data_IF_962747511052
#
_entry.id   IF_962747511052
#
_cell.length_a   1.000
_cell.length_b   1.000
_cell.length_c   1.000
_cell.angle_alpha   90.00
_cell.angle_beta   90.00
_cell.angle_gamma   90.00
#
_symmetry.space_group_name_H-M   'P 1'
#
loop_
_entity.id
_entity.type
_entity.pdbx_description
1 polymer ?
#
# COMPACT_ATOMS: atom_id res chain seq x y z
N UNK A 1 25.45 18.56 -22.15
CA UNK A 1 24.88 19.92 -21.12
C UNK A 1 24.05 19.03 -19.86
N UNK A 2 24.69 18.13 -19.04
CA UNK A 2 23.94 18.03 -18.21
C UNK A 2 23.00 19.17 -17.35
N UNK A 3 21.76 18.18 -17.43
CA UNK A 3 20.67 19.90 -16.88
C UNK A 3 20.74 18.97 -15.21
N UNK A 4 20.97 20.22 -14.13
CA UNK A 4 21.17 19.88 -12.72
C UNK A 4 20.18 19.41 -12.50
N UNK A 5 19.58 18.21 -11.94
CA UNK A 5 18.39 17.73 -11.49
C UNK A 5 18.03 18.72 -10.33
N UNK A 6 17.14 19.69 -10.08
CA UNK A 6 16.84 20.60 -9.37
C UNK A 6 16.70 19.82 -8.00
N UNK A 7 17.46 20.28 -6.64
CA UNK A 7 17.86 19.99 -5.57
C UNK A 7 16.58 19.42 -4.83
N UNK A 8 16.03 18.55 -4.89
CA UNK A 8 14.79 17.97 -3.87
C UNK A 8 15.11 18.20 -2.56
N UNK A 9 14.05 19.09 -2.37
CA UNK A 9 13.47 19.78 -0.89
C UNK A 9 13.71 18.44 0.50
N UNK A 10 15.14 18.87 1.08
CA UNK A 10 14.95 18.51 2.18
C UNK A 10 13.48 17.95 2.71
N UNK A 11 13.06 16.91 2.92
CA UNK A 11 11.96 16.32 3.34
C UNK A 11 12.51 15.03 4.44
N UNK A 12 11.91 16.11 5.85
CA UNK A 12 12.57 14.87 6.97
C UNK A 12 11.71 13.50 6.99
N UNK A 13 11.01 13.83 6.34
CA UNK A 13 10.08 12.02 5.99
C UNK A 13 10.43 11.35 5.52
N UNK A 14 11.76 11.88 4.55
CA UNK A 14 12.36 10.82 3.48
C UNK A 14 13.20 9.74 4.14
N UNK A 15 14.21 10.28 5.55
CA UNK A 15 15.14 9.44 6.24
C UNK A 15 14.44 8.15 6.77
N UNK A 16 13.33 7.71 7.01
CA UNK A 16 12.74 6.64 6.94
C UNK A 16 11.72 5.70 6.59
N UNK A 17 11.74 6.13 5.43
CA UNK A 17 11.43 5.31 4.02
C UNK A 17 12.20 4.36 3.70
N UNK A 18 11.75 2.88 3.64
CA UNK A 18 12.44 1.67 3.54
C UNK A 18 12.95 2.22 1.81
N UNK A 19 14.50 1.54 1.72
CA UNK A 19 14.79 1.42 0.31
C UNK A 19 14.54 1.70 -0.61
N UNK A 20 12.93 0.82 -0.95
CA UNK A 20 12.71 0.25 -2.02
C UNK A 20 11.40 1.50 -2.30
N UNK A 21 10.79 2.17 -1.57
CA UNK A 21 10.20 3.33 -1.05
C UNK A 21 11.25 4.72 -2.15
N UNK A 22 12.34 4.53 -1.28
CA UNK A 22 12.87 6.04 -1.47
C UNK A 22 13.40 5.77 -3.32
N UNK A 23 13.78 4.67 -3.89
CA UNK A 23 14.11 3.97 -4.83
C UNK A 23 12.86 4.24 -6.21
N UNK A 24 11.87 4.25 -5.79
CA UNK A 24 10.22 4.34 -6.42
C UNK A 24 10.28 5.79 -6.48
N UNK A 25 10.34 6.48 -5.61
CA UNK A 25 10.16 7.90 -5.53
C UNK A 25 10.99 8.30 -6.62
N UNK A 26 12.82 7.95 -5.79
CA UNK A 26 13.52 8.36 -6.90
C UNK A 26 13.60 8.01 -8.79
N UNK A 27 12.97 7.21 -9.00
CA UNK A 27 12.70 6.80 -10.24
C UNK A 27 10.86 7.07 -10.87
N UNK A 28 10.31 7.56 -10.23
CA UNK A 28 8.94 7.97 -10.44
C UNK A 28 9.49 9.60 -10.74
N UNK A 29 10.53 10.74 -10.10
CA UNK A 29 10.71 11.90 -10.01
C UNK A 29 11.34 12.09 -11.33
N UNK A 30 11.67 10.72 -11.86
CA UNK A 30 12.54 11.02 -13.27
C UNK A 30 11.83 10.69 -14.42
N UNK A 31 12.09 11.56 -14.97
CA UNK A 31 11.43 11.72 -17.15
C UNK A 31 12.32 10.95 -17.42
N UNK A 32 14.08 10.37 -16.99
CA UNK A 32 14.68 9.27 -17.95
C UNK A 32 15.11 8.34 -17.23
N UNK A 33 15.85 7.63 -17.58
CA UNK A 33 16.67 7.15 -17.30
C UNK A 33 17.65 6.71 -15.98
N UNK A 34 17.50 6.60 -15.04
CA UNK A 34 18.53 7.26 -13.29
C UNK A 34 19.83 6.00 -13.52
N UNK A 35 20.52 6.51 -13.71
CA UNK A 35 22.09 5.69 -13.57
C UNK A 35 21.88 4.91 -12.02
N UNK A 36 22.22 3.47 -11.66
CA UNK A 36 22.68 3.04 -10.85
C UNK A 36 23.60 3.32 -9.23
N UNK A 37 24.70 4.47 -10.53
CA UNK A 37 25.21 5.19 -9.02
C UNK A 37 24.70 6.43 -9.08
N UNK A 38 23.78 7.16 -9.78
CA UNK A 38 22.77 8.56 -9.02
C UNK A 38 22.22 7.79 -8.14
N UNK A 39 21.95 6.57 -8.10
CA UNK A 39 20.87 5.67 -7.10
C UNK A 39 21.53 5.56 -5.77
N UNK A 40 22.63 5.07 -6.14
CA UNK A 40 23.64 4.67 -4.96
C UNK A 40 24.33 5.81 -3.90
N UNK A 41 24.37 7.47 -4.51
CA UNK A 41 24.57 8.17 -4.08
C UNK A 41 23.49 9.03 -3.57
N UNK A 42 22.74 9.02 -3.32
CA UNK A 42 21.04 9.46 -3.14
C UNK A 42 20.67 8.88 -1.87
N UNK A 43 20.99 7.43 -1.67
CA UNK A 43 21.10 6.34 -0.50
C UNK A 43 21.85 6.04 0.22
N UNK A 44 23.28 6.40 -0.45
CA UNK A 44 24.63 5.90 0.82
C UNK A 44 24.52 4.24 0.89
N UNK A 45 24.39 3.84 -0.16
CA UNK A 45 24.65 2.54 -0.57
C UNK A 45 25.40 2.03 -1.04
N UNK A 46 25.75 0.78 -1.41
CA UNK A 46 26.25 0.58 -2.98
C UNK A 46 25.83 0.07 -4.00
N UNK A 47 26.27 0.09 -5.47
CA UNK A 47 25.26 -0.30 -6.54
C UNK A 47 24.78 -1.66 -6.69
N UNK A 48 25.72 -2.44 -6.06
CA UNK A 48 25.46 -3.76 -5.44
C UNK A 48 23.67 -3.72 -4.49
N UNK A 49 24.16 -3.07 -3.84
CA UNK A 49 22.79 -2.95 -2.88
C UNK A 49 21.57 -1.98 -3.97
N UNK A 50 21.55 -1.35 -4.40
CA UNK A 50 20.79 -0.66 -5.70
C UNK A 50 20.30 -2.02 -6.07
N UNK A 51 21.06 -2.29 -6.60
CA UNK A 51 20.49 -3.56 -7.93
C UNK A 51 19.85 -4.73 -7.21
N UNK A 52 20.39 -5.25 -5.82
CA UNK A 52 19.64 -6.28 -4.90
C UNK A 52 18.04 -6.03 -5.11
N UNK A 53 18.04 -4.40 -4.66
CA UNK A 53 16.63 -3.59 -4.31
C UNK A 53 15.82 -3.82 -5.53
N UNK A 54 16.24 -3.27 -6.45
CA UNK A 54 15.31 -3.22 -8.00
C UNK A 54 14.94 -4.53 -8.36
N UNK A 55 15.99 -5.64 -8.29
CA UNK A 55 15.46 -7.32 -8.81
C UNK A 55 13.99 -7.63 -7.58
N UNK A 56 14.39 -7.31 -6.07
CA UNK A 56 12.84 -7.41 -5.66
C UNK A 56 12.24 -6.25 -5.83
N UNK A 57 11.91 -5.24 -6.26
CA UNK A 57 10.65 -4.44 -7.30
C UNK A 57 10.80 -5.36 -8.10
N UNK A 58 11.20 -6.00 -9.02
CA UNK A 58 11.07 -6.34 -10.38
C UNK A 58 10.14 -7.35 -9.95
N UNK A 59 10.58 -8.26 -8.94
CA UNK A 59 9.98 -9.84 -8.53
C UNK A 59 8.80 -9.15 -7.85
N UNK A 60 8.96 -8.06 -7.48
CA UNK A 60 7.10 -7.51 -7.13
C UNK A 60 6.14 -6.85 -7.71
N UNK A 61 6.76 -6.89 -9.36
CA UNK A 61 5.66 -6.71 -10.28
C UNK A 61 5.64 -5.39 -10.60
N UNK A 62 6.64 -4.93 -10.48
CA UNK A 62 7.48 -3.29 -10.64
C UNK A 62 7.97 -3.43 -12.04
N UNK A 63 7.01 -3.13 -13.07
CA UNK A 63 7.88 -2.53 -14.72
C UNK A 63 8.86 -2.03 -14.41
N UNK A 64 9.98 -1.91 -13.72
CA UNK A 64 11.44 -1.26 -14.12
C UNK A 64 12.34 -2.11 -15.03
N UNK A 65 12.50 -1.34 -16.42
CA UNK A 65 13.72 -1.64 -17.51
C UNK A 65 15.08 -1.15 -16.81
N UNK A 66 16.25 -2.38 -17.22
CA UNK A 66 17.43 -1.82 -16.26
C UNK A 66 18.08 -2.21 -17.91
N UNK A 67 19.44 -1.16 -17.89
CA UNK A 67 20.53 -1.21 -18.92
C UNK A 67 21.43 -0.61 -18.76
N UNK A 68 22.53 -0.76 -19.22
CA UNK A 68 24.12 -0.25 -19.50
C UNK A 68 23.58 1.20 -18.62
N UNK A 69 22.40 2.06 -19.13
CA UNK A 69 23.12 3.26 -18.82
C UNK A 69 22.03 3.58 -17.21
N UNK A 70 21.42 2.26 -16.74
CA UNK A 70 20.41 2.71 -15.46
C UNK A 70 19.04 1.79 -15.44
N UNK A 71 18.11 2.41 -15.46
CA UNK A 71 17.11 2.11 -14.58
C UNK A 71 15.75 2.99 -14.91
N UNK A 72 14.76 2.85 -15.19
CA UNK A 72 13.53 3.34 -15.52
C UNK A 72 12.30 2.53 -15.54
N UNK A 73 11.38 3.16 -14.36
CA UNK A 73 9.77 2.94 -13.86
C UNK A 73 9.15 3.34 -15.44
N UNK A 74 8.19 2.46 -15.80
CA UNK A 74 7.55 2.61 -17.01
C UNK A 74 6.14 2.49 -16.43
N UNK A 75 6.10 2.24 -15.11
CA UNK A 75 4.23 1.95 -14.92
C UNK A 75 4.46 1.86 -13.15
N UNK A 76 3.29 1.36 -12.37
CA UNK A 76 2.64 1.17 -11.04
C UNK A 76 2.17 -0.60 -11.19
N UNK A 77 2.39 -1.41 -10.53
CA UNK A 77 1.19 -2.64 -10.10
C UNK A 77 0.54 -2.18 -9.34
N UNK A 78 -0.79 -3.07 -9.62
CA UNK A 78 -2.30 -2.81 -9.05
C UNK A 78 -1.51 -3.72 -7.33
N UNK A 79 -0.89 -3.07 -6.61
CA UNK A 79 -0.28 -3.49 -5.39
C UNK A 79 0.39 -2.55 -4.31
N UNK A 80 -0.56 -2.82 -2.64
CA UNK A 80 -0.15 -1.78 -1.60
C UNK A 80 0.68 -2.58 -0.99
N UNK A 81 1.94 -2.80 -1.63
CA UNK A 81 3.00 -2.79 -0.60
C UNK A 81 3.47 -1.74 0.63
N UNK A 82 4.08 -2.27 1.58
CA UNK A 82 4.16 -1.23 2.78
C UNK A 82 5.07 0.20 2.39
N UNK A 83 6.07 -0.43 1.43
CA UNK A 83 7.10 0.98 1.24
C UNK A 83 6.95 1.51 0.18
N UNK A 84 5.47 1.68 -0.27
CA UNK A 84 4.62 2.68 -0.83
C UNK A 84 3.86 3.62 0.43
N UNK A 85 3.81 3.63 1.32
CA UNK A 85 3.05 4.10 2.72
C UNK A 85 4.13 4.66 3.64
N UNK A 86 4.81 6.06 3.53
CA UNK A 86 5.75 6.09 4.27
C UNK A 86 5.45 6.51 5.59
N UNK A 87 6.06 5.97 6.46
CA UNK A 87 5.22 6.03 7.64
C UNK A 87 4.61 4.98 8.39
N UNK A 88 3.95 4.26 7.25
CA UNK A 88 2.60 2.96 7.73
C UNK A 88 3.60 1.57 7.60
N UNK A 89 4.65 1.93 7.34
CA UNK A 89 5.41 0.50 6.90
C UNK A 89 5.04 -0.93 7.73
N UNK A 90 5.38 -0.25 8.58
CA UNK A 90 5.36 -1.43 9.92
C UNK A 90 4.27 -1.95 10.66
N UNK A 91 2.74 -1.28 9.82
CA UNK A 91 1.58 -1.03 10.27
C UNK A 91 0.66 -1.79 9.15
N UNK A 92 1.44 -1.84 7.75
CA UNK A 92 0.82 -2.29 6.41
C UNK A 92 1.39 -3.47 6.24
N UNK A 93 0.17 -4.81 6.17
CA UNK A 93 0.81 -5.73 5.47
C UNK A 93 0.26 -6.35 4.29
N UNK A 94 1.06 -6.71 3.53
CA UNK A 94 0.58 -6.52 2.22
C UNK A 94 0.72 -8.33 1.71
N UNK A 95 -0.43 -9.05 1.43
CA UNK A 95 -0.33 -10.40 1.12
C UNK A 95 -1.20 -10.53 -0.21
N UNK A 96 -0.52 -10.87 -1.49
CA UNK A 96 -0.65 -11.62 -3.08
C UNK A 96 -2.15 -12.56 -2.82
N UNK A 97 -1.88 -13.64 -2.18
CA UNK A 97 -2.93 -14.01 -1.82
C UNK A 97 -2.83 -15.08 -0.39
N UNK A 98 -4.27 -14.79 0.45
CA UNK A 98 -4.68 -15.43 1.82
C UNK A 98 -6.10 -16.16 1.79
N UNK A 99 -5.76 -16.59 3.04
CA UNK A 99 -7.25 -17.40 3.00
C UNK A 99 -8.66 -16.36 3.23
N UNK A 100 -8.49 -15.37 3.93
CA UNK A 100 -8.90 -14.14 4.92
C UNK A 100 -8.30 -13.23 4.77
N UNK A 101 -8.06 -11.67 5.12
CA UNK A 101 -7.84 -10.25 5.49
C UNK A 101 -7.86 -10.68 7.21
N UNK A 102 -9.11 -10.88 7.25
CA UNK A 102 -9.53 -11.04 8.80
C UNK A 102 -9.29 -12.19 9.60
N UNK A 103 -8.75 -13.25 8.63
CA UNK A 103 -7.91 -14.22 9.66
C UNK A 103 -6.32 -13.48 9.99
N UNK A 104 -5.79 -13.43 9.16
CA UNK A 104 -4.18 -12.63 9.68
C UNK A 104 -4.23 -11.05 10.25
N UNK A 105 -5.59 -10.15 9.85
CA UNK A 105 -5.40 -9.60 11.40
C UNK A 105 -6.38 -9.86 12.18
N UNK A 106 -6.82 -11.19 12.71
CA UNK A 106 -7.37 -11.69 13.97
C UNK A 106 -5.90 -11.97 14.80
N UNK A 107 -5.11 -13.13 13.63
CA UNK A 107 -3.53 -13.41 14.45
C UNK A 107 -2.70 -11.90 15.10
N UNK A 108 -2.41 -10.58 13.84
CA UNK A 108 -2.07 -9.86 14.67
C UNK A 108 -2.73 -9.10 15.85
N UNK A 109 -3.62 -9.08 15.63
CA UNK A 109 -4.34 -8.66 16.97
C UNK A 109 -4.11 -9.24 18.09
N UNK A 110 -4.22 -10.36 17.78
CA UNK A 110 -4.06 -11.39 19.68
C UNK A 110 -2.36 -10.95 19.30
N UNK A 111 -1.67 -11.02 18.48
CA UNK A 111 0.12 -11.03 19.36
C UNK A 111 0.29 -9.16 19.59
N UNK A 112 -0.28 -8.75 19.79
CA UNK A 112 -0.12 -7.29 20.24
C UNK A 112 -0.30 -6.09 19.55
N UNK A 113 -0.56 -6.27 18.07
CA UNK A 113 -0.23 -5.74 16.93
C UNK A 113 -0.99 -4.15 17.33
N UNK A 114 -0.74 -3.19 16.57
CA UNK A 114 -0.80 -1.50 17.21
C UNK A 114 -1.95 -1.10 16.12
N UNK A 115 -2.98 -0.32 17.17
CA UNK A 115 -4.07 0.28 16.48
C UNK A 115 -4.02 0.64 14.96
N UNK A 116 -5.09 0.76 14.43
CA UNK A 116 -4.94 0.77 12.60
C UNK A 116 -4.03 0.02 12.04
N UNK A 117 -3.54 -1.40 12.39
CA UNK A 117 -2.90 -1.92 11.91
C UNK A 117 -3.82 -2.35 10.61
N UNK A 118 -3.24 -2.87 9.54
CA UNK A 118 -3.76 -2.86 8.22
C UNK A 118 -2.95 -4.04 7.44
N UNK A 119 -4.50 -5.12 7.03
CA UNK A 119 -4.06 -5.90 6.68
C UNK A 119 -5.02 -6.22 4.90
N UNK A 120 -3.59 -6.32 3.62
CA UNK A 120 -4.38 -6.18 2.54
C UNK A 120 -3.85 -7.38 1.96
N UNK A 121 -5.02 -7.95 1.00
CA UNK A 121 -4.22 -8.84 -0.10
C UNK A 121 -5.13 -8.37 -1.40
N UNK A 122 -4.23 -9.01 -2.45
CA UNK A 122 -5.29 -8.85 -3.92
C UNK A 122 -5.91 -10.30 -4.03
N UNK A 123 -6.05 -11.26 -3.54
CA UNK A 123 -7.06 -12.02 -3.38
C UNK A 123 -7.18 -12.66 -2.31
N UNK A 124 -8.79 -13.31 -2.24
CA UNK A 124 -8.46 -14.15 -1.19
C UNK A 124 -9.16 -15.60 -1.76
N UNK A 125 -8.72 -16.26 -0.99
CA UNK A 125 -9.52 -17.58 -1.14
C UNK A 125 -11.02 -18.24 -0.81
N UNK A 126 -11.13 -17.24 0.78
CA UNK A 126 -11.96 -17.92 1.55
C UNK A 126 -12.58 -16.65 2.02
N UNK A 127 -12.86 -15.18 1.46
CA UNK A 127 -13.60 -14.32 2.05
C UNK A 127 -14.89 -14.44 2.16
N UNK A 128 -15.23 -13.68 3.39
CA UNK A 128 -16.06 -13.98 4.25
C UNK A 128 -17.10 -12.80 4.15
N UNK A 129 -18.31 -12.87 4.13
CA UNK A 129 -19.18 -11.98 4.12
C UNK A 129 -19.87 -12.26 5.38
N UNK A 130 -20.91 -11.39 6.10
CA UNK A 130 -22.08 -11.93 7.11
C UNK A 130 -22.94 -12.51 7.20
N UNK A 131 -23.15 -13.28 8.29
CA UNK A 131 -23.80 -14.60 8.24
C UNK A 131 -23.10 -15.98 7.65
N UNK A 132 -21.73 -16.21 7.58
CA UNK A 132 -21.49 -17.03 6.73
C UNK A 132 -21.23 -17.00 5.26
N UNK A 133 -22.10 -16.21 4.86
CA UNK A 133 -22.29 -15.96 3.07
C UNK A 133 -20.16 -16.00 2.63
N UNK A 134 -20.34 -16.43 1.51
CA UNK A 134 -19.00 -16.79 0.73
C UNK A 134 -18.86 -15.13 -0.05
N UNK A 135 -17.77 -14.32 0.10
CA UNK A 135 -17.14 -13.49 -0.56
C UNK A 135 -16.32 -13.89 -1.63
N UNK A 136 -16.61 -13.50 -2.58
CA UNK A 136 -15.87 -13.62 -3.73
C UNK A 136 -14.58 -13.01 -3.83
N UNK A 137 -13.31 -12.71 -3.99
CA UNK A 137 -12.18 -11.71 -3.71
C UNK A 137 -11.47 -12.19 -4.99
N UNK A 138 -11.60 -12.07 -5.89
CA UNK A 138 -10.91 -12.56 -6.97
C UNK A 138 -9.92 -11.29 -7.25
N UNK A 139 -8.73 -10.96 -8.35
CA UNK A 139 -8.11 -10.14 -8.55
C UNK A 139 -8.50 -9.21 -8.73
N UNK A 140 -7.96 -8.01 -9.26
CA UNK A 140 -8.69 -6.57 -9.38
C UNK A 140 -9.16 -6.18 -8.28
N UNK A 141 -9.72 -6.51 -7.26
CA UNK A 141 -10.40 -5.64 -5.93
C UNK A 141 -9.85 -5.84 -4.73
N UNK A 142 -10.08 -5.18 -4.46
CA UNK A 142 -9.23 -4.04 -3.27
C UNK A 142 -9.87 -4.99 -1.53
N UNK A 143 -9.59 -5.87 -0.95
CA UNK A 143 -9.52 -6.44 0.07
C UNK A 143 -8.46 -5.92 1.31
N UNK A 144 -9.57 -5.39 2.86
CA UNK A 144 -8.12 -5.21 3.52
C UNK A 144 -9.16 -5.10 4.79
N UNK A 145 -8.19 -5.68 6.13
CA UNK A 145 -8.69 -5.35 7.04
C UNK A 145 -8.02 -4.61 8.40
N UNK A 146 -8.89 -3.52 8.65
CA UNK A 146 -8.06 -2.98 9.99
C UNK A 146 -8.47 -3.00 11.02
N UNK A 147 -7.41 -3.16 12.28
CA UNK A 147 -7.70 -3.47 13.17
C UNK A 147 -7.59 -2.18 14.11
N UNK A 148 -8.86 -2.50 14.78
CA UNK A 148 -9.29 -1.25 15.76
C UNK A 148 -8.96 -1.25 17.21
N UNK A 149 -8.78 -0.47 17.77
CA UNK A 149 -8.43 -0.73 19.52
C UNK A 149 -9.12 0.71 20.00
N UNK A 150 -10.58 0.78 19.93
CA UNK A 150 -11.01 1.61 20.14
C UNK A 150 -11.25 1.27 22.07
N UNK A 151 -11.36 3.20 22.77
CA UNK A 151 -11.68 3.06 23.90
C UNK A 151 -13.32 3.09 23.70
N UNK A 152 -13.90 2.11 23.37
CA UNK A 152 -15.24 2.20 23.03
C UNK A 152 -15.97 0.77 23.90
N UNK A 153 -17.01 0.79 25.02
CA UNK A 153 -17.67 -0.19 25.21
C UNK A 153 -18.36 -1.29 23.88
N UNK A 154 -18.00 -2.66 24.15
CA UNK A 154 -18.45 -3.24 22.88
C UNK A 154 -19.44 -3.04 22.29
N UNK A 155 -20.69 -3.29 22.98
CA UNK A 155 -22.59 -2.86 23.07
C UNK A 155 -21.86 -1.62 21.53
N UNK A 156 -20.93 -0.68 21.52
CA UNK A 156 -21.07 0.33 20.80
C UNK A 156 -20.08 0.31 19.31
N UNK A 157 -19.33 -1.16 19.52
CA UNK A 157 -18.28 -1.34 18.29
C UNK A 157 -19.08 -1.35 17.00
N UNK A 158 -20.10 -1.44 16.60
CA UNK A 158 -21.38 -1.42 15.75
C UNK A 158 -21.07 0.03 14.57
N UNK A 159 -20.75 0.95 15.97
CA UNK A 159 -20.57 2.28 15.40
C UNK A 159 -19.30 2.56 14.35
N UNK A 160 -17.95 1.78 14.95
CA UNK A 160 -16.77 1.86 13.80
C UNK A 160 -17.51 1.35 12.37
N UNK A 161 -17.92 0.35 12.35
CA UNK A 161 -18.43 -0.11 10.97
C UNK A 161 -19.26 1.03 9.93
N UNK A 162 -19.87 1.88 10.65
CA UNK A 162 -20.73 3.26 9.96
C UNK A 162 -19.72 3.93 10.01
N UNK A 163 -19.07 4.47 10.96
CA UNK A 163 -17.64 5.70 10.81
C UNK A 163 -16.82 4.89 9.44
N UNK A 164 -16.21 3.91 9.44
CA UNK A 164 -15.90 3.61 7.89
C UNK A 164 -17.16 3.48 6.52
N UNK A 165 -17.78 3.06 6.66
CA UNK A 165 -18.78 2.95 5.50
C UNK A 165 -18.99 4.65 5.20
N UNK A 166 -19.27 5.65 5.74
CA UNK A 166 -19.01 6.61 5.87
C UNK A 166 -18.09 7.63 5.52
N UNK A 167 -16.88 7.29 6.06
CA UNK A 167 -15.59 7.62 5.61
C UNK A 167 -15.03 7.10 3.71
N UNK A 168 -15.19 6.07 3.75
CA UNK A 168 -15.34 5.22 2.60
C UNK A 168 -15.90 6.24 1.26
N UNK A 169 -17.23 6.22 1.98
CA UNK A 169 -17.80 6.85 0.37
C UNK A 169 -17.63 8.01 0.42
N UNK A 170 -17.19 9.52 1.13
CA UNK A 170 -17.26 10.24 1.11
C UNK A 170 -15.30 10.47 0.56
N UNK A 171 -14.60 8.97 0.96
CA UNK A 171 -13.25 9.44 -0.06
C UNK A 171 -13.40 8.86 -1.24
N UNK A 172 -14.36 8.21 -1.82
CA UNK A 172 -14.38 7.94 -3.03
C UNK A 172 -15.10 8.90 -3.86
N UNK A 173 -16.34 9.71 -3.40
CA UNK A 173 -16.63 10.70 -3.98
C UNK A 173 -15.60 12.07 -4.22
N UNK A 174 -14.76 12.28 -2.91
CA UNK A 174 -13.95 13.27 -2.77
C UNK A 174 -12.72 12.91 -4.07
N UNK A 175 -12.17 11.89 -4.05
CA UNK A 175 -11.03 11.98 -4.63
C UNK A 175 -10.80 10.65 -6.21
N UNK A 176 -11.99 10.07 -6.31
CA UNK A 176 -12.84 9.84 -7.38
C UNK A 176 -13.75 10.04 -8.66
N UNK A 177 -14.39 11.37 -7.49
CA UNK A 177 -15.84 11.91 -8.37
C UNK A 177 -17.31 10.82 -8.27
N UNK A 178 -16.70 9.57 -7.63
CA UNK A 178 -17.92 8.52 -7.67
C UNK A 178 -18.88 8.54 -6.69
N UNK A 179 -20.22 8.65 -7.66
CA UNK A 179 -21.68 8.92 -6.24
C UNK A 179 -21.98 7.60 -5.79
N UNK A 180 -20.50 7.76 -4.68
CA UNK A 180 -21.14 6.71 -3.68
C UNK A 180 -21.92 6.58 -2.59
N UNK A 181 -22.79 6.03 -2.25
CA UNK A 181 -23.88 6.27 -1.25
C UNK A 181 -23.95 4.73 0.02
N UNK A 182 -24.02 5.51 1.18
CA UNK A 182 -23.79 4.27 1.90
C UNK A 182 -25.69 3.63 2.51
N UNK A 183 -25.68 2.55 1.86
CA UNK A 183 -26.65 1.64 2.22
C UNK A 183 -26.67 0.97 3.37
N UNK A 184 -27.48 1.12 4.22
CA UNK A 184 -27.66 0.54 5.50
C UNK A 184 -26.91 -1.25 5.59
N UNK A 185 -26.82 -1.48 6.53
CA UNK A 185 -25.98 -0.90 7.76
C UNK A 185 -24.53 -1.31 7.16
N UNK A 186 -23.63 -1.69 5.94
CA UNK A 186 -22.39 -1.92 5.91
C UNK A 186 -22.14 -1.58 3.77
N UNK A 187 -23.09 -1.35 3.29
CA UNK A 187 -22.54 -1.45 1.62
C UNK A 187 -23.03 -0.09 1.79
N UNK A 188 -21.93 -0.14 0.16
CA UNK A 188 -21.69 1.16 -0.59
C UNK A 188 -22.53 1.02 -2.22
N UNK A 189 -22.79 1.53 -2.08
CA UNK A 189 -23.27 1.54 -4.04
C UNK A 189 -22.55 3.04 -4.83
N UNK A 190 -22.68 2.25 -5.67
CA UNK A 190 -21.97 3.34 -6.56
C UNK A 190 -23.45 3.47 -7.74
N UNK A 191 -23.99 4.91 -7.94
CA UNK A 191 -25.44 4.88 -8.77
C UNK A 191 -24.59 5.30 -10.24
#
# INVERSE_FOLDING_TARGET
NQTPLKAIGHNPRRRWAPMKGQILTTLRAAETVVSGETLSQAMGVSRVTVWKHIRKLQEAGYPISAGPTGYRLTGDPDALYPWEFPGREKTLHYHPRVDSTMNVARTLARAGCPHMTVVVAGCQQRGRGRLQRVWRSTEGGLYFTIVLRPELPPVLAHRANFAASLVLARTLQKLYGVPAQVKWPNDILVA
#
